data_IF_124183681643
#
_entry.id   IF_124183681643
#
_cell.length_a   1.000
_cell.length_b   1.000
_cell.length_c   1.000
_cell.angle_alpha   90.00
_cell.angle_beta   90.00
_cell.angle_gamma   90.00
#
_symmetry.space_group_name_H-M   'P 1'
#
loop_
_entity.id
_entity.type
_entity.pdbx_description
1 polymer ?
#
# COMPACT_ATOMS: atom_id res chain seq x y z
N UNK A 1 7.91 -51.39 -2.41
CA UNK A 1 8.69 -49.97 -2.94
C UNK A 1 7.94 -49.17 -3.70
N UNK A 2 6.55 -49.54 -4.65
CA UNK A 2 5.43 -48.45 -5.14
C UNK A 2 4.89 -47.84 -4.16
N UNK A 3 4.53 -48.61 -2.77
CA UNK A 3 3.90 -48.25 -1.96
C UNK A 3 4.65 -46.74 -1.29
N UNK A 4 6.20 -47.03 -1.06
CA UNK A 4 7.00 -46.09 -0.76
C UNK A 4 6.68 -44.84 -1.63
N UNK A 5 6.67 -45.17 -2.47
CA UNK A 5 7.41 -43.91 -3.96
C UNK A 5 5.51 -42.78 -3.53
N UNK A 6 4.62 -43.49 -3.43
CA UNK A 6 3.01 -43.28 -3.57
C UNK A 6 3.36 -42.01 -2.40
N UNK A 7 3.34 -42.71 -1.04
CA UNK A 7 3.35 -41.73 0.50
C UNK A 7 4.35 -40.66 0.23
N UNK A 8 5.79 -40.54 -0.43
CA UNK A 8 6.91 -39.52 -0.57
C UNK A 8 6.09 -38.49 -1.67
N UNK A 9 5.48 -38.95 -2.94
CA UNK A 9 4.39 -37.86 -3.79
C UNK A 9 3.62 -37.49 -3.21
N UNK A 10 2.78 -37.78 -1.98
CA UNK A 10 1.81 -37.38 -1.49
C UNK A 10 2.60 -35.97 0.00
N UNK A 11 3.09 -36.90 0.21
CA UNK A 11 3.99 -35.60 1.33
C UNK A 11 4.27 -34.87 0.43
N UNK A 12 5.02 -34.62 -0.41
CA UNK A 12 5.91 -33.24 -1.66
C UNK A 12 4.83 -32.68 -2.00
N UNK A 13 3.78 -33.28 -2.28
CA UNK A 13 2.16 -32.41 -2.72
C UNK A 13 1.68 -31.68 -1.47
N UNK A 14 1.54 -31.95 0.05
CA UNK A 14 1.49 -31.51 0.94
C UNK A 14 1.61 -30.20 1.12
N UNK A 15 3.12 -30.60 0.89
CA UNK A 15 4.29 -29.55 1.13
C UNK A 15 4.27 -28.61 0.68
N UNK A 16 3.81 -28.84 -1.01
CA UNK A 16 3.93 -27.63 -1.66
C UNK A 16 3.05 -26.96 -1.89
N UNK A 17 1.64 -27.74 -1.42
CA UNK A 17 0.18 -26.78 -1.36
C UNK A 17 0.36 -26.13 -0.32
N UNK A 18 1.01 -26.44 0.91
CA UNK A 18 1.58 -25.87 2.45
C UNK A 18 1.89 -24.38 1.69
N UNK A 19 3.22 -24.59 1.13
CA UNK A 19 4.15 -23.91 0.70
C UNK A 19 3.15 -22.15 -0.26
N UNK A 20 2.77 -22.78 -1.04
CA UNK A 20 2.15 -22.19 -1.58
C UNK A 20 0.86 -21.05 -0.96
N UNK A 21 0.13 -21.74 0.04
CA UNK A 21 -0.31 -20.98 0.66
C UNK A 21 -0.02 -20.10 2.02
N UNK A 22 1.01 -20.26 2.32
CA UNK A 22 1.85 -19.64 2.85
C UNK A 22 2.16 -17.90 1.98
N UNK A 23 2.44 -18.85 0.80
CA UNK A 23 2.94 -17.29 -0.26
C UNK A 23 1.91 -16.29 -0.62
N UNK A 24 0.84 -16.84 -0.61
CA UNK A 24 -0.36 -15.88 -0.63
C UNK A 24 -0.48 -14.31 0.26
N UNK A 25 -0.13 -14.57 0.79
CA UNK A 25 0.32 -13.30 2.04
C UNK A 25 1.03 -12.73 1.26
N UNK A 26 1.88 -13.01 -0.05
CA UNK A 26 3.05 -12.04 -0.90
C UNK A 26 2.44 -11.15 -1.30
N UNK A 27 2.51 -9.81 -0.80
CA UNK A 27 1.91 -8.34 -1.24
C UNK A 27 2.00 -8.06 -2.90
N UNK A 28 1.23 -8.59 -3.26
CA UNK A 28 0.60 -8.23 -4.79
C UNK A 28 0.79 -6.41 -4.94
N UNK A 29 1.25 -5.83 -6.25
CA UNK A 29 0.67 -4.62 -6.24
C UNK A 29 -0.76 -4.40 -6.89
N UNK A 30 -1.65 -4.13 -6.80
CA UNK A 30 -2.88 -3.96 -7.26
C UNK A 30 -3.11 -2.69 -8.22
N UNK A 31 -3.85 -2.85 -8.72
CA UNK A 31 -4.43 -1.14 -9.45
C UNK A 31 -5.54 -0.99 -8.78
N UNK A 32 -6.52 0.28 -8.94
CA UNK A 32 -7.64 0.03 -8.73
C UNK A 32 -8.59 -0.49 -9.06
N UNK A 33 -9.01 -0.81 -10.20
CA UNK A 33 -9.74 -1.20 -11.00
C UNK A 33 -9.68 -2.95 -10.24
N UNK A 34 -8.48 -3.47 -10.16
CA UNK A 34 -8.47 -4.75 -10.06
C UNK A 34 -9.08 -4.65 -8.27
N UNK A 35 -8.48 -3.90 -7.50
CA UNK A 35 -8.94 -3.89 -5.85
C UNK A 35 -10.17 -3.56 -5.92
N UNK A 36 -10.82 -3.29 -6.78
CA UNK A 36 -12.36 -3.02 -6.81
C UNK A 36 -13.45 -4.33 -6.94
N UNK A 37 -12.32 -4.94 -7.70
CA UNK A 37 -13.06 -6.60 -8.13
C UNK A 37 -12.64 -7.59 -7.13
N UNK A 38 -11.76 -7.15 -6.22
CA UNK A 38 -11.69 -8.07 -4.94
C UNK A 38 -11.76 -7.09 -3.76
N UNK A 39 -12.95 -6.87 -3.58
CA UNK A 39 -13.97 -6.10 -2.61
C UNK A 39 -13.85 -7.10 -1.24
N UNK A 40 -13.23 -6.81 -0.22
CA UNK A 40 -13.19 -6.47 1.05
C UNK A 40 -12.17 -7.63 1.41
N UNK A 41 -10.85 -7.69 0.20
CA UNK A 41 -9.50 -8.15 0.13
C UNK A 41 -8.79 -7.71 0.64
N UNK A 42 -7.35 -7.42 1.63
CA UNK A 42 -7.00 -6.66 1.84
C UNK A 42 -5.84 -6.31 0.47
N UNK A 43 -5.37 -5.53 0.48
CA UNK A 43 -4.55 -5.61 -1.25
C UNK A 43 -3.71 -3.96 -0.99
N UNK A 44 -2.52 -4.04 -1.70
CA UNK A 44 -1.35 -2.57 -1.35
C UNK A 44 -1.60 -2.33 -3.03
N UNK A 45 -1.48 -0.91 -2.84
CA UNK A 45 -1.61 -0.25 -4.03
C UNK A 45 -0.54 0.87 -4.13
N UNK A 46 -0.19 1.21 -5.26
CA UNK A 46 0.66 2.46 -5.61
C UNK A 46 -0.39 3.72 -6.03
N UNK A 47 -0.02 4.59 -6.08
CA UNK A 47 -0.95 5.83 -6.25
C UNK A 47 0.02 7.02 -5.85
N UNK A 48 -0.53 7.92 -7.13
CA UNK A 48 -0.48 9.23 -6.38
C UNK A 48 -1.43 10.08 -5.93
N UNK A 49 -1.77 11.15 -5.30
CA UNK A 49 -2.17 11.50 -4.10
C UNK A 49 -3.00 12.41 -5.20
N UNK A 50 -4.34 12.81 -5.61
CA UNK A 50 -4.87 13.65 -6.25
C UNK A 50 -5.14 14.59 -5.86
N UNK A 51 -4.27 15.73 -5.76
CA UNK A 51 -4.55 17.10 -5.85
C UNK A 51 -5.66 18.19 -6.40
N UNK A 52 -6.23 17.62 -7.41
CA UNK A 52 -7.84 18.13 -7.94
C UNK A 52 -8.59 18.26 -6.84
N UNK A 53 -8.71 17.04 -5.61
CA UNK A 53 -9.24 17.00 -4.39
C UNK A 53 -8.92 17.30 -3.45
N UNK A 54 -9.50 17.78 -2.69
CA UNK A 54 -9.36 18.05 -1.04
C UNK A 54 -8.81 17.36 -0.36
N UNK A 55 -7.87 17.22 0.39
CA UNK A 55 -7.74 16.33 1.55
C UNK A 55 -8.39 17.01 2.87
N UNK A 56 -10.03 15.88 3.41
CA UNK A 56 -10.41 15.99 4.48
C UNK A 56 -9.75 15.87 5.73
N UNK A 57 -9.42 16.54 6.64
CA UNK A 57 -8.98 16.31 7.76
C UNK A 57 -9.00 17.46 9.15
N UNK A 58 -9.84 16.92 10.06
CA UNK A 58 -9.87 18.29 10.56
C UNK A 58 -9.60 17.53 12.40
N UNK A 59 -8.16 18.02 12.77
CA UNK A 59 -7.79 17.24 13.64
C UNK A 59 -8.49 17.82 14.94
N UNK A 60 -9.61 19.09 15.08
CA UNK A 60 -10.25 19.31 16.27
C UNK A 60 -11.52 18.74 16.25
N UNK A 61 -11.92 18.15 15.31
CA UNK A 61 -13.77 17.50 15.04
C UNK A 61 -13.07 15.88 15.61
N UNK A 62 -12.12 15.57 14.88
CA UNK A 62 -11.69 13.63 14.77
C UNK A 62 -10.38 13.93 14.32
N UNK A 63 -9.58 13.28 15.38
CA UNK A 63 -7.97 13.24 14.88
C UNK A 63 -7.73 12.16 14.13
N UNK A 64 -8.28 10.86 14.01
CA UNK A 64 -8.30 9.78 13.71
C UNK A 64 -9.36 9.64 12.63
N UNK A 65 -9.47 10.74 11.90
CA UNK A 65 -10.07 10.69 10.48
C UNK A 65 -9.46 11.38 9.18
N UNK A 66 -9.18 10.74 8.63
CA UNK A 66 -8.59 11.18 7.10
C UNK A 66 -9.31 10.77 5.92
N UNK A 67 -9.35 11.36 4.96
CA UNK A 67 -9.91 11.21 3.87
C UNK A 67 -9.43 12.04 2.76
N UNK A 68 -8.42 11.17 1.57
CA UNK A 68 -8.08 11.89 0.63
C UNK A 68 -8.39 11.20 -0.64
N UNK A 69 -7.76 11.76 -1.88
CA UNK A 69 -8.34 11.00 -3.12
C UNK A 69 -6.86 10.43 -3.76
N UNK A 70 -7.00 9.73 -4.73
CA UNK A 70 -5.66 8.90 -4.97
C UNK A 70 -6.04 8.54 -6.74
N UNK A 71 -4.93 9.01 -7.45
CA UNK A 71 -5.39 8.43 -8.53
C UNK A 71 -4.25 7.35 -9.09
N UNK A 72 -4.46 6.25 -9.61
CA UNK A 72 -3.35 5.49 -10.37
C UNK A 72 -2.92 5.81 -11.31
N UNK A 73 -1.70 4.75 -12.20
CA UNK A 73 -1.14 5.20 -13.27
C UNK A 73 -2.17 5.30 -14.67
N UNK A 74 -2.88 3.88 -14.30
CA UNK A 74 -4.37 4.43 -15.53
C UNK A 74 -5.20 5.27 -15.81
N UNK A 75 -5.25 6.48 -14.74
CA UNK A 75 -6.07 7.29 -14.54
C UNK A 75 -7.29 6.97 -13.52
N UNK A 76 -7.56 5.65 -12.63
CA UNK A 76 -8.51 5.44 -12.24
C UNK A 76 -8.33 6.46 -10.83
N UNK A 77 -9.78 6.88 -10.33
CA UNK A 77 -9.26 7.37 -8.73
C UNK A 77 -10.11 6.64 -7.64
N UNK A 78 -9.74 6.74 -6.57
CA UNK A 78 -10.47 6.31 -5.32
C UNK A 78 -10.54 7.46 -4.28
N UNK A 79 -11.83 6.72 -3.40
CA UNK A 79 -11.72 7.59 -2.07
C UNK A 79 -10.98 6.71 -1.14
N UNK A 80 -9.98 7.50 -0.26
CA UNK A 80 -9.17 6.93 0.44
C UNK A 80 -9.85 7.09 2.11
N UNK A 81 -9.74 6.58 3.65
CA UNK A 81 -10.22 6.92 4.58
C UNK A 81 -9.42 6.17 5.38
N UNK A 82 -8.57 7.12 5.71
CA UNK A 82 -7.91 6.48 6.74
C UNK A 82 -7.95 6.84 8.46
N UNK A 83 -7.85 5.74 9.33
CA UNK A 83 -8.61 5.73 10.84
C UNK A 83 -7.45 6.59 11.49
N UNK A 84 -6.53 6.92 11.26
CA UNK A 84 -5.40 7.35 12.27
C UNK A 84 -4.72 9.25 11.78
N UNK A 85 -4.14 9.49 12.61
CA UNK A 85 -3.27 10.94 12.80
C UNK A 85 -2.86 11.00 10.93
N UNK A 86 -3.45 12.08 10.49
CA UNK A 86 -2.45 12.62 8.65
C UNK A 86 -1.31 12.76 8.72
N UNK A 87 -0.51 11.58 8.59
CA UNK A 87 0.47 11.40 7.65
C UNK A 87 1.69 13.05 7.54
N UNK A 88 2.32 13.62 8.30
CA UNK A 88 2.85 14.68 7.90
C UNK A 88 3.17 15.40 6.47
N UNK A 89 3.81 14.29 5.60
CA UNK A 89 4.29 14.75 4.55
C UNK A 89 3.09 14.01 3.57
N UNK A 90 2.21 14.05 3.75
CA UNK A 90 0.92 13.69 2.85
C UNK A 90 0.59 14.44 1.89
N UNK A 91 0.64 15.85 1.64
CA UNK A 91 0.74 16.81 0.67
C UNK A 91 1.80 16.69 0.27
N UNK A 92 2.71 16.69 0.34
CA UNK A 92 4.52 16.52 -0.47
C UNK A 92 4.51 15.00 -1.04
N UNK A 93 3.95 14.12 -0.79
CA UNK A 93 4.54 12.72 -1.35
C UNK A 93 3.70 12.97 -2.83
N UNK A 94 5.55 12.47 -3.31
CA UNK A 94 4.48 11.50 -4.95
C UNK A 94 4.08 10.70 -5.25
N UNK A 95 4.29 9.74 -4.65
CA UNK A 95 4.01 8.76 -4.75
C UNK A 95 3.42 7.49 -3.59
N UNK A 96 2.09 7.37 -3.63
CA UNK A 96 1.44 6.62 -2.00
C UNK A 96 1.40 5.07 -1.99
N UNK A 97 2.19 4.05 -0.99
CA UNK A 97 1.64 3.07 -1.36
C UNK A 97 0.72 2.75 0.04
N UNK A 98 -0.61 2.05 -0.33
CA UNK A 98 -1.58 1.88 0.77
C UNK A 98 -2.21 0.77 0.74
N UNK A 99 -2.21 -0.01 2.07
CA UNK A 99 -2.29 -1.05 2.34
C UNK A 99 -3.70 -0.93 2.96
N UNK A 100 -5.31 -1.82 2.72
CA UNK A 100 -6.37 -1.66 3.09
C UNK A 100 -7.22 -2.80 2.10
N UNK A 101 -8.58 -2.00 2.29
CA UNK A 101 -9.48 -3.36 1.70
C UNK A 101 -10.41 -1.89 1.14
N UNK A 102 -10.94 -2.76 -0.57
CA UNK A 102 -11.99 -1.66 -0.92
C UNK A 102 -13.17 -1.95 -0.05
N UNK A 103 -13.58 -1.00 -0.41
CA UNK A 103 -15.41 -0.86 0.03
C UNK A 103 -15.86 -0.18 -0.96
N UNK A 104 -16.47 -0.83 -2.34
CA UNK A 104 -16.95 -0.31 -3.34
C UNK A 104 -16.29 0.98 -3.57
N UNK A 105 -16.54 2.16 -3.74
CA UNK A 105 -15.91 3.34 -4.38
C UNK A 105 -14.58 3.43 -3.09
N UNK A 106 -14.73 3.47 -1.85
CA UNK A 106 -13.69 3.54 -1.06
C UNK A 106 -12.76 2.72 -0.66
N UNK A 107 -11.49 3.06 -0.37
CA UNK A 107 -10.23 2.49 -0.18
C UNK A 107 -10.26 2.83 1.62
N UNK A 108 -10.16 1.87 2.20
CA UNK A 108 -10.30 1.80 3.64
C UNK A 108 -9.13 0.79 4.67
N UNK A 109 -8.15 1.95 4.72
CA UNK A 109 -7.45 1.61 5.72
C UNK A 109 -7.29 1.45 7.09
N UNK A 110 -7.03 0.49 8.06
CA UNK A 110 -7.46 -0.15 9.32
C UNK A 110 -5.86 0.25 9.75
N UNK A 111 -4.99 0.00 9.24
CA UNK A 111 -3.89 0.01 10.22
C UNK A 111 -3.39 1.01 9.96
N UNK A 112 -2.16 1.49 11.19
CA UNK A 112 -1.39 2.86 10.65
C UNK A 112 -0.12 2.52 9.80
N UNK A 113 -0.07 0.87 9.88
CA UNK A 113 1.17 1.28 9.01
C UNK A 113 0.54 0.86 7.36
N UNK A 114 -0.66 1.21 7.14
CA UNK A 114 -1.05 0.97 6.21
C UNK A 114 -0.73 1.96 4.95
N UNK A 115 -0.19 3.13 5.40
CA UNK A 115 0.05 4.16 4.25
C UNK A 115 1.68 4.14 4.65
N UNK A 116 2.66 4.16 3.26
CA UNK A 116 3.61 4.60 3.50
C UNK A 116 3.95 5.77 2.15
N UNK A 117 4.63 6.68 2.85
CA UNK A 117 4.72 8.04 1.55
C UNK A 117 6.21 8.22 1.17
N UNK A 118 6.29 8.13 -0.43
CA UNK A 118 7.20 8.37 -0.95
C UNK A 118 7.30 9.58 -1.46
N UNK A 119 8.55 10.73 -1.31
CA UNK A 119 8.82 12.26 -1.17
C UNK A 119 9.60 11.88 -2.43
N UNK A 120 9.27 13.15 -2.94
CA UNK A 120 10.31 13.02 -4.10
C UNK A 120 11.89 13.68 -3.23
N UNK A 121 13.34 12.78 -3.66
CA UNK A 121 13.94 12.77 -3.26
C UNK A 121 14.95 13.75 -3.76
N UNK A 122 14.70 14.54 -3.83
CA UNK A 122 15.29 16.22 -3.84
C UNK A 122 17.13 15.92 -3.61
N UNK A 123 17.54 15.04 -2.42
CA UNK A 123 18.59 14.50 -2.43
C UNK A 123 19.37 13.39 -3.12
N UNK A 124 18.69 13.17 -4.26
CA UNK A 124 19.55 12.26 -4.99
C UNK A 124 20.12 13.02 -6.29
N UNK A 125 19.17 14.10 -6.45
CA UNK A 125 19.41 14.82 -7.58
C UNK A 125 19.90 16.05 -7.48
N UNK A 126 20.48 16.05 -6.49
CA UNK A 126 21.59 17.30 -5.84
C UNK A 126 22.53 17.26 -5.17
N UNK A 127 23.87 17.23 -5.51
CA UNK A 127 25.15 16.88 -5.52
C UNK A 127 25.52 17.60 -4.38
N UNK A 128 25.20 18.88 -4.27
CA UNK A 128 25.23 19.73 -3.13
C UNK A 128 24.52 19.50 -1.38
N UNK A 129 23.52 18.87 -1.66
CA UNK A 129 22.72 18.67 -0.78
C UNK A 129 23.04 17.44 0.03
N UNK A 130 24.15 16.75 -0.47
CA UNK A 130 24.77 14.94 -0.44
C UNK A 130 25.81 15.44 0.56
N UNK A 131 26.73 16.31 -0.24
CA UNK A 131 28.35 16.71 0.30
C UNK A 131 27.80 17.29 1.90
N UNK A 132 26.59 18.86 1.72
CA UNK A 132 26.30 19.36 2.96
C UNK A 132 26.07 18.52 4.46
N UNK A 133 24.93 17.14 3.84
CA UNK A 133 24.61 15.98 4.68
C UNK A 133 26.20 15.43 5.59
N UNK A 134 26.73 14.93 4.56
CA UNK A 134 27.90 14.08 4.77
C UNK A 134 29.09 15.34 5.46
N UNK A 135 29.27 16.61 4.86
CA UNK A 135 30.07 17.47 6.09
C UNK A 135 29.23 17.86 7.37
N UNK A 136 27.57 17.59 8.02
CA UNK A 136 26.94 17.66 9.26
C UNK A 136 27.71 16.55 9.61
N UNK A 137 28.29 14.86 9.41
CA UNK A 137 28.53 14.30 10.48
C UNK A 137 30.35 13.89 11.27
#
# INVERSE_FOLDING_TARGET
MKKLHIVILILIAVSIAALISFMGDLTTYETIASARQKSGKTVTIIAHLDKTQPIEYDPARDPNYLSFHISDTLGNTAKVVYHFEKPYDLDKAERITLKGKMNGDVFEITRKDGILLKCPSKYKDDPNVAQKALSQK
#
